data_IF_333975832111
#
_entry.id   IF_333975832111
#
_cell.length_a   1.000
_cell.length_b   1.000
_cell.length_c   1.000
_cell.angle_alpha   90.00
_cell.angle_beta   90.00
_cell.angle_gamma   90.00
#
_symmetry.space_group_name_H-M   'P 1'
#
loop_
_entity.id
_entity.type
_entity.pdbx_description
1 polymer ?
#
# COMPACT_ATOMS: atom_id res chain seq x y z
N UNK A 1 -42.81 -42.40 -25.19
CA UNK A 1 -41.89 -40.78 -24.97
C UNK A 1 -42.31 -40.34 -23.10
N UNK A 2 -41.55 -39.84 -22.87
CA UNK A 2 -41.18 -38.95 -21.68
C UNK A 2 -40.87 -39.55 -20.23
N UNK A 3 -40.06 -39.01 -19.57
CA UNK A 3 -39.10 -38.13 -19.45
C UNK A 3 -37.79 -38.87 -18.36
N UNK A 4 -36.95 -38.42 -18.44
CA UNK A 4 -35.77 -38.76 -17.38
C UNK A 4 -35.62 -36.91 -17.24
N UNK A 5 -35.87 -37.12 -15.58
CA UNK A 5 -35.88 -35.74 -15.02
C UNK A 5 -34.18 -35.96 -14.00
N UNK A 6 -33.08 -35.19 -14.77
CA UNK A 6 -32.11 -34.62 -14.17
C UNK A 6 -32.24 -33.86 -13.33
N UNK A 7 -32.00 -34.04 -11.64
CA UNK A 7 -31.87 -32.98 -10.80
C UNK A 7 -30.25 -33.03 -10.68
N UNK A 8 -29.54 -32.08 -10.78
CA UNK A 8 -28.10 -31.85 -10.62
C UNK A 8 -28.22 -30.89 -9.32
N UNK A 9 -27.94 -30.96 -8.29
CA UNK A 9 -28.39 -30.28 -7.47
C UNK A 9 -26.54 -29.49 -7.52
N UNK A 10 -26.30 -28.76 -8.04
CA UNK A 10 -24.56 -27.64 -7.86
C UNK A 10 -25.30 -26.96 -6.56
N UNK A 11 -24.51 -27.49 -5.57
CA UNK A 11 -24.46 -26.31 -4.14
C UNK A 11 -23.29 -25.75 -4.61
N UNK A 12 -23.37 -24.75 -4.77
CA UNK A 12 -22.88 -23.39 -4.70
C UNK A 12 -22.31 -23.17 -3.19
N UNK A 13 -20.98 -23.73 -2.90
CA UNK A 13 -20.45 -23.11 -1.51
C UNK A 13 -19.72 -22.03 -2.16
N UNK A 14 -20.91 -21.11 -1.66
CA UNK A 14 -20.55 -19.43 -1.58
C UNK A 14 -19.42 -19.63 -0.38
N UNK A 15 -18.21 -19.27 -0.81
CA UNK A 15 -17.36 -18.99 0.40
C UNK A 15 -17.54 -17.80 0.67
N UNK A 16 -17.80 -17.48 2.11
CA UNK A 16 -17.83 -16.58 2.93
C UNK A 16 -16.90 -16.31 3.07
N UNK A 17 -15.88 -14.90 2.69
CA UNK A 17 -14.82 -14.42 2.64
C UNK A 17 -15.16 -13.60 4.12
N UNK A 18 -14.16 -13.83 5.28
CA UNK A 18 -14.69 -12.76 6.13
C UNK A 18 -14.95 -11.88 5.49
N UNK A 19 -16.58 -10.85 6.05
CA UNK A 19 -16.70 -9.54 5.65
C UNK A 19 -16.21 -8.39 6.46
N UNK A 20 -14.95 -8.15 6.68
CA UNK A 20 -14.36 -6.85 7.58
C UNK A 20 -15.14 -5.95 8.19
N UNK A 21 -15.42 -5.75 9.01
CA UNK A 21 -15.98 -4.44 9.12
C UNK A 21 -15.52 -3.38 8.77
N UNK A 22 -16.62 -2.14 8.24
CA UNK A 22 -16.15 -1.29 7.45
C UNK A 22 -15.04 -0.59 8.58
N UNK A 23 -14.04 -0.16 7.62
CA UNK A 23 -12.99 0.21 8.57
C UNK A 23 -12.70 2.07 9.06
N UNK A 24 -12.94 1.90 10.47
CA UNK A 24 -12.90 3.07 11.24
C UNK A 24 -12.27 4.07 10.78
N UNK A 25 -12.82 5.47 11.66
CA UNK A 25 -11.58 6.89 10.98
C UNK A 25 -10.48 6.85 11.46
N UNK A 26 -9.70 5.93 12.10
CA UNK A 26 -8.44 5.80 12.63
C UNK A 26 -8.03 4.85 11.41
N UNK A 27 -8.37 3.77 11.32
CA UNK A 27 -8.20 2.49 10.08
C UNK A 27 -8.25 3.45 8.86
N UNK A 28 -9.02 4.71 8.25
CA UNK A 28 -9.08 5.18 7.25
C UNK A 28 -7.75 5.93 7.26
N UNK A 29 -7.19 6.61 8.49
CA UNK A 29 -6.56 7.74 8.55
C UNK A 29 -4.98 7.03 8.29
N UNK A 30 -4.54 5.65 9.10
CA UNK A 30 -3.65 4.80 8.95
C UNK A 30 -3.41 4.31 7.36
N UNK A 31 -4.81 3.83 6.70
CA UNK A 31 -4.31 4.35 5.06
C UNK A 31 -3.75 5.30 4.45
N UNK A 32 -4.31 6.10 4.86
CA UNK A 32 -4.15 7.45 4.15
C UNK A 32 -2.48 7.43 4.60
N UNK A 33 -1.96 7.84 5.50
CA UNK A 33 -0.56 7.53 6.12
C UNK A 33 0.06 6.55 5.50
N UNK A 34 -0.30 5.20 5.19
CA UNK A 34 0.51 4.81 3.94
C UNK A 34 0.88 5.22 2.70
N UNK A 35 0.07 6.03 2.35
CA UNK A 35 -0.75 6.37 1.18
C UNK A 35 0.90 7.56 0.91
N UNK A 36 0.48 8.26 1.91
CA UNK A 36 1.58 9.34 1.95
C UNK A 36 3.07 8.72 2.18
N UNK A 37 3.60 7.99 3.00
CA UNK A 37 4.87 7.21 3.48
C UNK A 37 5.28 6.49 1.87
N UNK A 38 4.49 6.24 1.27
CA UNK A 38 4.98 5.49 0.04
C UNK A 38 5.09 6.74 -1.00
N UNK A 39 4.35 8.00 -1.16
CA UNK A 39 4.90 9.12 -1.67
C UNK A 39 6.34 9.22 -1.27
N UNK A 40 6.43 9.81 0.12
CA UNK A 40 7.75 9.90 0.43
C UNK A 40 9.06 9.14 0.35
N UNK A 41 9.03 8.01 0.14
CA UNK A 41 9.83 7.03 -0.23
C UNK A 41 10.50 7.40 -1.25
N UNK A 42 9.22 7.84 -2.62
CA UNK A 42 9.72 7.54 -3.82
C UNK A 42 10.28 8.95 -3.72
N UNK A 43 10.17 10.29 -2.82
CA UNK A 43 10.31 11.61 -3.37
C UNK A 43 11.76 11.62 -2.62
N UNK A 44 12.10 11.16 -1.85
CA UNK A 44 13.33 10.89 -1.00
C UNK A 44 14.09 10.28 -1.95
N UNK A 45 14.03 8.95 -2.57
CA UNK A 45 14.86 8.13 -3.40
C UNK A 45 15.02 9.14 -4.81
N UNK A 46 14.12 9.77 -5.24
CA UNK A 46 14.59 11.14 -6.11
C UNK A 46 15.67 11.82 -6.16
N UNK A 47 15.11 12.69 -4.67
CA UNK A 47 16.40 13.55 -4.50
C UNK A 47 17.30 12.60 -3.95
N UNK A 48 17.65 11.82 -3.85
CA UNK A 48 18.49 10.93 -4.10
C UNK A 48 19.70 10.39 -5.35
N UNK A 49 18.90 10.62 -6.55
CA UNK A 49 19.02 10.27 -7.39
C UNK A 49 18.86 8.94 -7.68
N UNK A 50 18.14 8.43 -7.72
CA UNK A 50 17.58 7.09 -8.27
C UNK A 50 16.86 7.36 -9.65
N UNK A 51 16.97 6.34 -10.47
CA UNK A 51 16.92 6.69 -11.91
C UNK A 51 15.36 6.61 -12.12
N UNK A 52 14.58 7.89 -13.48
CA UNK A 52 13.25 7.73 -13.41
C UNK A 52 12.50 5.88 -14.00
N UNK A 53 13.61 5.19 -14.67
CA UNK A 53 12.79 3.99 -14.83
C UNK A 53 12.79 3.16 -13.38
N UNK A 54 13.16 3.51 -12.11
CA UNK A 54 12.77 3.01 -10.96
C UNK A 54 12.31 3.53 -9.96
N UNK A 55 12.30 4.95 -10.03
CA UNK A 55 10.83 5.71 -9.34
C UNK A 55 9.88 5.51 -9.89
N UNK A 56 9.27 5.32 -11.31
CA UNK A 56 8.11 4.91 -11.96
C UNK A 56 7.43 3.15 -11.79
N UNK A 57 8.26 2.72 -11.84
CA UNK A 57 8.54 1.39 -11.47
C UNK A 57 8.04 1.50 -10.06
N UNK A 58 8.29 1.88 -8.95
CA UNK A 58 8.19 1.89 -7.47
C UNK A 58 6.71 2.65 -6.90
N UNK A 59 6.47 3.76 -7.99
CA UNK A 59 4.87 4.21 -8.80
C UNK A 59 4.09 3.53 -8.74
N UNK A 60 4.21 2.77 -10.06
CA UNK A 60 2.98 1.90 -10.24
C UNK A 60 2.98 0.75 -9.42
N UNK A 61 4.07 -0.02 -8.79
CA UNK A 61 3.90 -1.00 -7.94
C UNK A 61 2.90 -0.39 -6.58
N UNK A 62 3.79 0.44 -5.63
CA UNK A 62 2.57 1.23 -5.24
C UNK A 62 1.23 1.84 -5.40
N UNK A 63 1.08 2.10 -6.39
CA UNK A 63 -0.22 2.40 -6.69
C UNK A 63 -0.92 1.17 -7.05
N UNK A 64 -1.11 -0.11 -7.43
CA UNK A 64 -1.39 -1.15 -7.71
C UNK A 64 -1.97 -2.07 -6.39
N UNK A 65 -0.87 -2.05 -5.54
CA UNK A 65 -0.87 -2.73 -4.30
C UNK A 65 -1.55 -1.99 -2.91
N UNK A 66 -1.50 -0.63 -3.18
CA UNK A 66 -2.31 0.15 -2.12
C UNK A 66 -3.43 0.37 -2.68
N UNK A 67 -4.10 0.33 -3.85
CA UNK A 67 -5.37 0.36 -4.08
C UNK A 67 -5.88 -1.42 -3.99
N UNK A 68 -5.04 -1.98 -4.37
CA UNK A 68 -5.65 -3.28 -3.83
C UNK A 68 -5.96 -3.94 -2.37
N UNK A 69 -5.19 -3.42 -1.37
CA UNK A 69 -5.37 -3.04 -0.25
C UNK A 69 -6.70 -2.35 0.64
N UNK A 70 -6.81 -1.15 -0.20
CA UNK A 70 -8.10 -0.41 -0.09
C UNK A 70 -9.19 -1.25 -0.70
N UNK A 71 -8.98 -2.32 -1.70
CA UNK A 71 -10.22 -2.70 -2.41
C UNK A 71 -10.11 -3.96 -0.80
N UNK A 72 -9.38 -4.56 -0.94
CA UNK A 72 -9.77 -5.35 0.43
C UNK A 72 -10.29 -5.34 1.34
N UNK A 73 -9.69 -4.37 1.82
CA UNK A 73 -10.34 -3.39 3.53
C UNK A 73 -11.51 -2.58 3.85
N UNK A 74 -12.09 -2.16 2.70
CA UNK A 74 -13.20 -1.51 2.46
C UNK A 74 -12.54 0.00 2.64
N UNK A 75 -11.24 0.28 2.67
CA UNK A 75 -11.26 1.84 2.43
C UNK A 75 -11.27 2.66 1.57
N UNK A 76 -11.75 4.25 1.67
CA UNK A 76 -11.60 4.77 0.68
C UNK A 76 -10.11 5.37 -0.14
N UNK A 77 -10.30 4.88 -1.28
CA UNK A 77 -9.33 5.38 -2.38
C UNK A 77 -9.30 6.60 -2.90
N UNK A 78 -10.18 7.84 -2.30
CA UNK A 78 -10.38 8.72 -3.54
C UNK A 78 -9.37 9.85 -3.22
N UNK A 79 -8.69 9.95 -2.07
CA UNK A 79 -7.57 10.86 -2.20
C UNK A 79 -6.15 10.11 -2.50
N UNK A 80 -6.12 9.26 -3.08
CA UNK A 80 -4.96 8.60 -3.08
C UNK A 80 -4.14 9.43 -4.02
N UNK A 81 -4.09 9.57 -5.19
CA UNK A 81 -3.28 10.71 -5.84
C UNK A 81 -2.66 12.13 -5.14
N UNK A 82 -3.38 12.73 -4.39
CA UNK A 82 -3.28 14.12 -3.93
C UNK A 82 -2.70 13.39 -2.32
N UNK A 83 -2.53 12.43 -1.63
CA UNK A 83 -1.46 12.08 -0.34
C UNK A 83 -0.52 11.33 -1.02
N UNK A 84 -0.52 10.92 -2.55
CA UNK A 84 0.83 10.12 -3.01
C UNK A 84 1.79 11.32 -3.46
N UNK A 85 1.12 12.39 -3.93
CA UNK A 85 2.08 13.96 -4.38
C UNK A 85 2.30 14.58 -3.05
N UNK A 86 1.42 14.51 -2.37
CA UNK A 86 1.27 15.02 -1.01
C UNK A 86 3.17 15.03 0.01
N UNK A 87 3.32 13.34 -0.18
CA UNK A 87 3.94 12.41 0.47
C UNK A 87 5.77 12.78 -0.44
N UNK A 88 5.32 12.89 -1.74
CA UNK A 88 6.48 13.20 -2.82
C UNK A 88 6.85 14.28 -2.32
N UNK A 89 6.29 15.49 -1.72
CA UNK A 89 6.87 16.87 -1.71
C UNK A 89 7.17 16.67 -0.67
N UNK A 90 6.98 15.84 0.70
CA UNK A 90 7.52 15.22 1.71
C UNK A 90 8.92 15.19 2.15
N UNK A 91 8.95 13.75 1.24
CA UNK A 91 10.24 12.77 0.82
C UNK A 91 11.05 13.70 0.40
N UNK A 92 11.26 14.58 -0.43
CA UNK A 92 12.14 15.44 -0.88
C UNK A 92 12.43 16.11 0.22
N UNK A 93 11.70 17.19 0.97
CA UNK A 93 11.88 18.41 1.66
C UNK A 93 12.83 17.61 2.60
N UNK A 94 12.27 15.98 3.68
CA UNK A 94 13.20 16.21 4.55
C UNK A 94 14.65 15.34 4.15
N UNK A 95 14.67 15.10 2.80
CA UNK A 95 16.39 14.70 2.19
C UNK A 95 16.84 16.34 2.04
N UNK A 96 16.48 17.51 1.37
CA UNK A 96 17.21 18.37 1.60
C UNK A 96 17.09 19.40 2.81
N UNK A 97 16.29 19.38 3.85
CA UNK A 97 17.26 19.34 5.31
C UNK A 97 17.99 18.64 5.95
N UNK A 98 17.99 17.04 5.05
CA UNK A 98 19.51 16.14 6.11
C UNK A 98 20.70 16.95 5.00
N UNK A 99 20.74 17.27 4.29
CA UNK A 99 21.81 17.61 3.52
C UNK A 99 22.04 18.91 3.86
N UNK A 100 21.12 19.74 4.31
CA UNK A 100 21.66 21.02 4.75
C UNK A 100 21.86 20.74 5.64
N UNK A 101 21.77 19.88 7.07
CA UNK A 101 22.12 19.55 8.53
C UNK A 101 23.62 18.38 8.11
N UNK A 102 24.15 18.09 7.03
CA UNK A 102 25.42 17.78 7.15
C UNK A 102 25.03 16.03 7.13
N UNK A 103 23.92 15.69 7.28
CA UNK A 103 23.60 13.88 7.37
C UNK A 103 23.38 13.62 6.14
N UNK A 104 24.02 12.84 5.45
CA UNK A 104 23.86 11.67 4.09
C UNK A 104 22.88 10.87 4.70
N UNK A 105 21.35 11.02 4.52
CA UNK A 105 20.74 10.11 4.22
C UNK A 105 20.53 8.80 3.13
N UNK A 106 21.28 9.48 2.24
CA UNK A 106 20.90 8.16 0.81
C UNK A 106 21.01 7.08 0.65
N UNK A 107 22.34 6.38 1.50
CA UNK A 107 22.93 5.23 1.25
C UNK A 107 21.33 4.12 2.23
N UNK A 108 20.59 4.63 2.97
CA UNK A 108 19.38 3.91 3.55
C UNK A 108 18.42 4.34 2.66
N UNK A 109 18.26 5.37 2.55
CA UNK A 109 17.01 5.51 1.46
C UNK A 109 16.98 5.03 0.36
N UNK A 110 17.79 4.84 -0.73
CA UNK A 110 18.28 3.90 -1.97
C UNK A 110 18.13 2.64 -1.24
N UNK A 111 18.65 2.09 -0.63
CA UNK A 111 18.40 0.91 0.41
C UNK A 111 16.85 0.37 0.19
N UNK A 112 16.33 1.18 1.05
CA UNK A 112 14.95 0.76 1.43
C UNK A 112 13.99 0.98 0.00
N UNK A 113 14.07 2.06 -0.68
CA UNK A 113 13.43 2.10 -1.74
C UNK A 113 13.57 0.93 -3.08
N UNK A 114 14.91 -0.06 -3.03
CA UNK A 114 15.47 -0.89 -4.14
C UNK A 114 14.27 -2.26 -3.38
N UNK A 115 14.05 -1.92 -2.50
CA UNK A 115 13.27 -3.17 -1.80
C UNK A 115 11.78 -3.23 -1.97
N UNK A 116 11.02 -1.65 -1.67
CA UNK A 116 9.92 -1.32 -2.11
C UNK A 116 9.02 -0.78 -3.19
N UNK A 117 10.84 -0.95 -4.66
CA UNK A 117 10.00 -0.70 -5.89
C UNK A 117 9.75 -2.08 -5.99
N UNK A 118 10.08 -3.35 -6.00
CA UNK A 118 9.69 -4.43 -6.29
C UNK A 118 8.81 -5.21 -5.81
N UNK A 119 8.33 -4.94 -4.27
CA UNK A 119 7.82 -5.70 -3.14
C UNK A 119 6.56 -5.70 -4.04
N UNK A 120 5.98 -6.76 -4.00
CA UNK A 120 4.61 -7.92 -4.34
C UNK A 120 3.45 -7.56 -2.89
N UNK A 121 2.16 -7.56 -3.24
CA UNK A 121 1.25 -7.21 -2.82
C UNK A 121 1.23 -8.00 -1.30
N UNK A 122 1.62 -8.91 -1.08
CA UNK A 122 1.54 -10.11 -0.32
C UNK A 122 2.48 -9.43 1.07
N UNK A 123 3.83 -8.76 -0.18
CA UNK A 123 4.97 -8.55 1.32
C UNK A 123 4.61 -7.23 1.73
N UNK A 124 3.61 -6.44 0.55
CA UNK A 124 3.65 -4.94 1.00
C UNK A 124 2.53 -5.23 2.27
N UNK A 125 1.43 -5.99 2.38
CA UNK A 125 0.34 -6.45 2.89
C UNK A 125 0.92 -6.68 4.42
N UNK A 126 1.99 -7.61 4.06
CA UNK A 126 2.24 -8.16 5.64
C UNK A 126 3.54 -7.15 6.49
N UNK A 127 4.17 -6.16 6.00
CA UNK A 127 4.93 -4.70 6.22
C UNK A 127 3.86 -3.80 6.58
N UNK A 128 2.81 -3.59 5.77
CA UNK A 128 1.75 -2.85 6.77
C UNK A 128 1.31 -3.37 7.99
N UNK A 129 1.14 -5.00 8.01
CA UNK A 129 0.42 -5.17 9.48
C UNK A 129 1.28 -5.11 10.17
N UNK A 130 2.67 -5.25 9.95
CA UNK A 130 4.02 -4.84 11.06
C UNK A 130 4.07 -3.63 11.58
N UNK A 131 3.73 -2.43 10.73
CA UNK A 131 3.98 -1.26 11.11
C UNK A 131 2.26 -0.88 11.83
N UNK A 132 0.90 -1.78 11.46
CA UNK A 132 0.01 -1.38 12.21
C UNK A 132 -0.44 -2.52 13.35
N UNK A 133 0.09 -2.80 14.01
CA UNK A 133 0.03 -3.88 14.81
C UNK A 133 -0.97 -4.74 14.91
N UNK A 134 -0.93 -5.27 12.81
CA UNK A 134 -1.94 -6.48 13.01
C UNK A 134 -2.83 -5.78 11.46
N UNK A 135 -3.33 -6.85 10.65
CA UNK A 135 -4.42 -6.33 9.36
C UNK A 135 -6.04 -5.66 10.17
N UNK A 136 -6.76 -5.03 9.06
CA UNK A 136 -7.45 -4.07 9.88
C UNK A 136 -8.37 -5.26 10.25
N UNK A 137 -9.44 -4.80 11.18
CA UNK A 137 -10.21 -5.55 12.15
C UNK A 137 -9.28 -6.69 12.57
N UNK A 138 -8.45 -6.80 12.92
CA UNK A 138 -7.66 -7.87 13.68
C UNK A 138 -7.73 -6.91 15.19
N UNK A 139 -8.65 -7.26 16.21
CA UNK A 139 -8.27 -6.73 17.53
C UNK A 139 -6.81 -7.15 17.57
N UNK A 140 -6.08 -6.46 18.23
CA UNK A 140 -4.89 -6.93 18.94
C UNK A 140 -5.58 -7.25 20.59
N UNK A 141 -5.10 -8.29 20.42
CA UNK A 141 -5.40 -9.26 21.97
C UNK A 141 -4.46 -8.54 22.88
#
# INVERSE_FOLDING_TARGET
MRKIILTGLAWALAATAPAWAAPDAAEQAQFDSFVVASGASNGAARACGASEPDLAQHQANARKNLLQYAQEYEFSAKGYDGLYQQGLAEGKTMMDEMKRSGVDGCRGVLGSFQNERVMGYEEMKGALAEVSDGLPGERAR
#
